data_IF_344916371171
#
_entry.id   IF_344916371171
#
_cell.length_a   1.000
_cell.length_b   1.000
_cell.length_c   1.000
_cell.angle_alpha   90.00
_cell.angle_beta   90.00
_cell.angle_gamma   90.00
#
_symmetry.space_group_name_H-M   'P 1'
#
loop_
_entity.id
_entity.type
_entity.pdbx_description
1 polymer ?
#
# COMPACT_ATOMS: atom_id res chain seq x y z
N UNK A 1 -28.16 44.02 2.07
CA UNK A 1 -26.92 43.39 1.62
C UNK A 1 -26.25 42.73 2.86
N UNK A 2 -26.19 42.40 3.85
CA UNK A 2 -25.98 42.00 4.84
C UNK A 2 -25.71 40.44 5.14
N UNK A 3 -26.77 39.50 4.45
CA UNK A 3 -26.67 38.41 5.10
C UNK A 3 -26.50 37.38 3.50
N UNK A 4 -26.23 37.54 2.19
CA UNK A 4 -25.66 36.58 0.89
C UNK A 4 -24.29 36.03 1.32
N UNK A 5 -23.62 37.64 1.79
CA UNK A 5 -22.50 36.98 2.10
C UNK A 5 -21.78 36.69 2.93
N UNK A 6 -22.36 36.39 4.17
CA UNK A 6 -22.26 35.93 5.77
C UNK A 6 -22.91 34.24 5.32
N UNK A 7 -23.74 33.82 4.40
CA UNK A 7 -24.04 32.59 4.33
C UNK A 7 -22.61 31.82 3.19
N UNK A 8 -22.32 32.37 2.38
CA UNK A 8 -21.01 32.21 1.59
C UNK A 8 -19.98 31.90 2.72
N UNK A 9 -20.03 32.68 3.60
CA UNK A 9 -18.89 32.44 4.62
C UNK A 9 -18.61 31.67 5.11
N UNK A 10 -20.03 31.23 6.04
CA UNK A 10 -19.95 30.25 6.99
C UNK A 10 -19.99 29.10 5.75
N UNK A 11 -20.90 28.77 4.60
CA UNK A 11 -20.73 27.43 3.74
C UNK A 11 -19.46 27.35 3.56
N UNK A 12 -18.10 27.91 3.05
CA UNK A 12 -16.88 28.02 2.90
C UNK A 12 -16.02 27.54 3.73
N UNK A 13 -16.56 28.45 5.27
CA UNK A 13 -15.60 27.80 6.43
C UNK A 13 -16.13 26.22 6.82
N UNK A 14 -17.09 25.94 6.48
CA UNK A 14 -17.55 24.61 7.29
C UNK A 14 -17.27 23.46 6.03
N UNK A 15 -16.90 23.80 4.82
CA UNK A 15 -16.37 23.30 3.99
C UNK A 15 -14.63 23.17 4.46
N UNK A 16 -14.38 23.98 4.73
CA UNK A 16 -12.68 24.07 4.96
C UNK A 16 -12.57 23.20 6.33
N UNK A 17 -13.14 23.77 7.17
CA UNK A 17 -12.97 22.89 8.54
C UNK A 17 -13.90 21.24 8.37
N UNK A 18 -14.44 20.90 7.39
CA UNK A 18 -14.40 19.39 7.33
C UNK A 18 -13.53 18.70 6.54
N UNK A 19 -12.90 19.31 5.50
CA UNK A 19 -11.49 19.07 5.04
C UNK A 19 -10.49 19.18 5.15
N UNK A 20 -10.21 19.97 6.60
CA UNK A 20 -9.42 19.46 7.56
C UNK A 20 -9.39 18.50 8.85
N UNK A 21 -10.95 18.41 9.17
CA UNK A 21 -10.96 17.26 9.85
C UNK A 21 -11.17 15.97 8.93
N UNK A 22 -11.06 15.58 7.79
CA UNK A 22 -10.59 14.39 7.17
C UNK A 22 -9.35 14.30 6.78
N UNK A 23 -8.39 15.63 6.49
CA UNK A 23 -6.87 15.32 6.62
C UNK A 23 -6.47 14.91 8.01
N UNK A 24 -7.13 15.37 9.23
CA UNK A 24 -6.52 15.40 10.08
C UNK A 24 -6.40 13.73 10.86
N UNK A 25 -7.66 13.13 10.36
CA UNK A 25 -8.29 11.77 10.60
C UNK A 25 -7.28 10.75 9.71
N UNK A 26 -6.96 11.18 8.72
CA UNK A 26 -6.01 10.36 7.53
C UNK A 26 -4.47 9.99 8.64
N UNK A 27 -3.93 11.31 9.43
CA UNK A 27 -2.83 11.71 9.17
C UNK A 27 -2.44 10.78 11.01
N UNK A 28 -3.97 10.29 11.48
CA UNK A 28 -3.94 9.49 12.58
C UNK A 28 -3.52 7.84 12.17
N UNK A 29 -4.22 7.67 10.76
CA UNK A 29 -4.15 6.30 10.24
C UNK A 29 -2.45 5.65 10.82
N UNK A 30 -2.24 4.33 11.21
CA UNK A 30 -1.34 3.93 10.94
C UNK A 30 -1.32 2.02 10.59
N UNK A 31 -0.34 1.47 10.80
CA UNK A 31 -0.28 0.15 10.57
C UNK A 31 -0.59 -0.73 11.22
N UNK A 32 -0.53 -0.29 12.46
CA UNK A 32 -1.63 -1.01 13.63
C UNK A 32 -2.74 -1.01 13.18
N UNK A 33 -4.36 -0.19 12.57
CA UNK A 33 -5.31 -0.04 12.02
C UNK A 33 -5.41 -1.10 11.17
N UNK A 34 -4.61 -1.47 10.12
CA UNK A 34 -4.30 -2.36 9.60
C UNK A 34 -4.36 -4.14 10.05
N UNK A 35 -3.38 -4.26 11.38
CA UNK A 35 -3.07 -5.59 11.77
C UNK A 35 -4.17 -5.90 12.90
N UNK A 36 -4.78 -4.73 12.88
CA UNK A 36 -5.91 -4.97 14.39
C UNK A 36 -7.30 -5.98 13.53
N UNK A 37 -7.22 -6.01 12.39
CA UNK A 37 -8.48 -6.53 11.76
C UNK A 37 -8.55 -8.24 12.10
N UNK A 38 -7.20 -8.78 12.17
CA UNK A 38 -6.56 -10.33 12.10
C UNK A 38 -5.87 -10.34 13.22
N UNK A 39 -5.85 -9.42 14.43
CA UNK A 39 -5.18 -9.78 15.59
C UNK A 39 -5.44 -10.95 16.43
N UNK A 40 -6.58 -11.29 16.24
CA UNK A 40 -6.62 -12.44 17.40
C UNK A 40 -6.51 -13.72 16.54
N UNK A 41 -6.38 -13.68 15.46
CA UNK A 41 -6.24 -15.19 14.46
C UNK A 41 -5.03 -15.50 14.94
N UNK A 42 -4.79 -16.87 14.78
CA UNK A 42 -3.33 -17.44 14.96
C UNK A 42 -2.18 -16.99 13.82
N UNK A 43 -1.00 -17.23 13.86
CA UNK A 43 -0.10 -16.38 13.54
C UNK A 43 -0.43 -17.62 11.76
N UNK A 44 -0.37 -18.93 12.03
CA UNK A 44 -0.80 -19.61 10.64
C UNK A 44 -1.58 -19.00 9.65
N UNK A 45 -2.73 -18.10 10.17
CA UNK A 45 -3.62 -17.96 9.64
C UNK A 45 -3.56 -16.41 9.06
N UNK A 46 -2.68 -15.26 9.77
CA UNK A 46 -2.26 -14.22 9.88
C UNK A 46 -1.72 -14.89 8.22
N UNK A 47 -0.61 -15.57 8.25
CA UNK A 47 0.47 -15.63 7.60
C UNK A 47 -0.12 -16.11 6.33
N UNK A 48 -1.44 -17.08 6.46
CA UNK A 48 -1.80 -17.45 5.07
C UNK A 48 -2.93 -16.43 4.33
N UNK A 49 -3.54 -14.96 5.29
CA UNK A 49 -4.19 -14.19 5.00
C UNK A 49 -3.20 -13.23 4.06
N UNK A 50 -1.88 -12.93 4.12
CA UNK A 50 -1.38 -11.97 4.13
C UNK A 50 -0.65 -12.82 2.61
N UNK A 51 -0.53 -14.44 2.73
CA UNK A 51 -0.26 -14.51 1.28
C UNK A 51 -1.11 -14.50 0.33
N UNK A 52 -2.14 -14.50 0.27
CA UNK A 52 -3.61 -14.47 -0.49
C UNK A 52 -3.57 -13.35 -0.96
N UNK A 53 -3.42 -12.07 -0.34
CA UNK A 53 -3.36 -10.94 -0.55
C UNK A 53 -2.41 -10.69 -1.42
N UNK A 54 -0.95 -10.77 -0.71
CA UNK A 54 0.16 -10.85 -2.30
C UNK A 54 -0.08 -11.38 -3.20
N UNK A 55 -0.35 -12.84 -2.95
CA UNK A 55 -0.65 -13.60 -4.64
C UNK A 55 -1.64 -12.85 -5.48
N UNK A 56 -3.31 -12.44 -4.96
CA UNK A 56 -3.89 -11.60 -5.39
C UNK A 56 -3.43 -10.56 -6.15
N UNK A 57 -2.77 -9.58 -5.26
CA UNK A 57 -2.32 -8.47 -5.94
C UNK A 57 -1.27 -9.00 -7.29
N UNK A 58 -0.11 -9.61 -7.07
CA UNK A 58 0.68 -10.05 -7.76
C UNK A 58 0.38 -10.50 -9.15
N UNK A 59 -0.95 -11.31 -9.28
CA UNK A 59 -1.33 -11.97 -10.25
C UNK A 59 -2.60 -11.13 -11.19
N UNK A 60 -2.59 -9.57 -9.95
CA UNK A 60 -3.46 -8.28 -11.23
C UNK A 60 -2.32 -7.78 -11.82
N UNK A 61 -1.55 -7.69 -11.18
CA UNK A 61 -0.08 -6.80 -11.49
C UNK A 61 0.64 -7.48 -12.78
N UNK A 62 0.92 -8.34 -12.58
CA UNK A 62 1.53 -9.47 -13.81
C UNK A 62 1.11 -8.53 -14.99
N UNK A 63 0.07 -8.68 -15.06
CA UNK A 63 -0.76 -7.86 -16.73
C UNK A 63 -0.60 -6.79 -16.98
N UNK A 64 0.29 -5.89 -16.08
CA UNK A 64 0.55 -4.44 -16.69
C UNK A 64 1.82 -4.40 -16.88
N UNK A 65 2.07 -3.42 -17.54
CA UNK A 65 3.67 -2.87 -17.73
C UNK A 65 4.58 -2.37 -17.03
N UNK A 66 5.69 -2.19 -16.78
CA UNK A 66 6.40 -1.67 -16.54
C UNK A 66 6.71 -0.44 -16.48
N UNK A 67 6.44 0.38 -17.05
CA UNK A 67 6.06 1.74 -17.99
C UNK A 67 4.93 1.84 -16.67
N UNK A 68 4.17 1.53 -16.66
CA UNK A 68 2.78 1.75 -15.84
C UNK A 68 3.15 1.92 -14.65
N UNK A 69 3.58 0.44 -14.01
CA UNK A 69 3.92 0.70 -12.74
C UNK A 69 4.86 1.83 -12.20
N UNK A 70 5.89 1.90 -12.91
CA UNK A 70 7.09 2.95 -12.74
C UNK A 70 6.54 4.51 -12.68
N UNK A 71 5.21 4.80 -13.29
CA UNK A 71 4.75 6.09 -13.27
C UNK A 71 3.68 5.89 -12.20
N UNK A 72 3.51 5.21 -11.55
CA UNK A 72 3.07 5.69 -9.96
C UNK A 72 3.57 5.49 -8.56
N UNK A 73 4.79 5.07 -8.40
CA UNK A 73 5.49 4.70 -7.45
C UNK A 73 5.66 6.36 -6.72
N UNK A 74 5.58 7.39 -7.24
CA UNK A 74 5.85 8.29 -6.54
C UNK A 74 4.69 8.41 -5.68
N UNK A 75 3.57 8.15 -6.50
CA UNK A 75 1.99 8.24 -5.75
C UNK A 75 1.86 7.64 -4.49
N UNK A 76 2.31 6.16 -4.98
CA UNK A 76 2.34 4.99 -4.02
C UNK A 76 3.03 5.34 -2.76
N UNK A 77 4.37 6.19 -2.96
CA UNK A 77 4.95 6.40 -1.79
C UNK A 77 4.12 7.49 -1.04
N UNK A 78 3.65 9.05 -1.29
CA UNK A 78 2.55 9.59 -0.87
C UNK A 78 1.46 8.85 -0.30
N UNK A 79 1.44 8.07 -0.29
CA UNK A 79 -0.05 7.19 0.11
C UNK A 79 0.90 6.55 1.84
N UNK A 80 1.57 5.79 1.26
CA UNK A 80 1.71 4.08 2.33
C UNK A 80 2.39 5.40 2.98
N UNK A 81 2.99 6.37 2.91
CA UNK A 81 3.97 7.55 3.85
C UNK A 81 2.83 7.20 5.32
N UNK A 82 1.55 7.18 4.86
CA UNK A 82 1.17 7.93 6.05
C UNK A 82 0.61 6.69 7.01
N UNK A 83 0.91 5.37 6.47
CA UNK A 83 0.85 4.24 7.22
C UNK A 83 2.27 3.90 8.47
N UNK A 84 3.21 4.93 8.20
CA UNK A 84 4.55 4.87 8.84
C UNK A 84 4.31 4.74 10.05
N UNK A 85 4.63 3.57 11.00
CA UNK A 85 4.62 4.19 12.32
C UNK A 85 5.52 5.20 13.06
N UNK A 86 5.01 6.36 13.91
CA UNK A 86 6.10 7.44 14.35
C UNK A 86 7.43 6.94 15.09
N UNK A 87 7.24 5.21 15.16
CA UNK A 87 8.75 4.90 15.66
C UNK A 87 8.82 4.09 15.01
N UNK A 88 8.65 3.11 13.46
CA UNK A 88 9.57 2.31 12.44
C UNK A 88 10.67 2.64 12.53
N UNK A 89 11.48 1.40 12.45
CA UNK A 89 12.63 1.33 11.74
C UNK A 89 12.52 1.78 9.97
N UNK A 90 13.16 3.18 9.75
CA UNK A 90 13.52 3.19 8.00
C UNK A 90 13.54 1.90 7.38
N UNK A 91 15.12 1.41 7.98
CA UNK A 91 15.49 0.15 7.34
C UNK A 91 14.41 -0.80 7.24
N UNK A 92 13.56 -1.39 8.06
CA UNK A 92 12.24 -2.52 7.34
C UNK A 92 11.11 -1.64 6.77
N UNK A 93 11.40 -0.67 6.98
CA UNK A 93 10.03 0.00 5.62
C UNK A 93 11.21 0.17 4.28
N UNK A 94 12.10 0.47 4.26
CA UNK A 94 12.90 0.63 2.80
C UNK A 94 13.22 -1.25 2.76
N UNK A 95 13.38 -2.15 3.25
CA UNK A 95 13.66 -3.35 2.78
C UNK A 95 12.56 -4.11 2.63
N UNK A 96 10.70 -3.64 2.90
CA UNK A 96 10.14 -4.02 2.66
C UNK A 96 9.49 -3.13 1.05
N UNK A 97 9.41 -2.23 0.99
CA UNK A 97 9.50 -1.36 -0.32
C UNK A 97 10.48 -2.43 -1.29
N UNK A 98 11.58 -2.55 -0.98
CA UNK A 98 12.50 -3.56 -1.99
C UNK A 98 12.19 -4.53 -2.50
N UNK A 99 11.35 -5.77 -1.20
CA UNK A 99 10.93 -7.05 -1.76
C UNK A 99 9.77 -6.71 -2.28
N UNK A 100 8.90 -6.20 -2.24
CA UNK A 100 7.69 -5.67 -2.69
C UNK A 100 7.67 -5.23 -4.57
N UNK A 101 9.06 -4.61 -4.67
CA UNK A 101 9.12 -4.41 -5.75
C UNK A 101 9.78 -5.09 -6.50
N UNK A 102 11.01 -5.83 -5.90
CA UNK A 102 11.63 -7.27 -6.42
C UNK A 102 10.32 -8.41 -7.24
N UNK A 103 9.23 -8.73 -5.85
CA UNK A 103 8.33 -9.45 -6.30
C UNK A 103 7.45 -9.24 -7.34
N UNK A 104 7.42 -7.99 -7.58
CA UNK A 104 6.51 -7.53 -8.81
C UNK A 104 7.13 -7.43 -9.97
N UNK A 105 8.59 -6.89 -9.91
CA UNK A 105 8.96 -6.81 -11.00
C UNK A 105 9.72 -8.54 -11.65
N UNK A 106 9.81 -9.43 -10.77
CA UNK A 106 9.71 -10.81 -11.44
C UNK A 106 8.23 -11.47 -11.82
N UNK A 107 7.51 -10.48 -11.07
CA UNK A 107 5.90 -11.24 -11.51
C UNK A 107 6.19 -10.57 -13.13
N UNK A 108 6.17 -9.33 -13.20
CA UNK A 108 6.34 -8.52 -14.95
C UNK A 108 7.66 -9.44 -15.56
N UNK A 109 8.10 -10.84 -14.90
CA UNK A 109 8.65 -11.40 -15.98
C UNK A 109 10.08 -10.37 -16.75
N UNK A 110 10.25 -9.44 -15.52
CA UNK A 110 11.50 -8.61 -16.18
C UNK A 110 12.77 -9.34 -16.47
N UNK A 111 13.94 -8.78 -17.16
CA UNK A 111 15.44 -9.29 -17.45
C UNK A 111 15.32 -10.42 -17.37
N UNK A 112 14.32 -11.44 -18.00
CA UNK A 112 14.23 -12.94 -17.86
C UNK A 112 14.00 -13.44 -16.58
N UNK A 113 13.63 -12.70 -15.33
CA UNK A 113 13.38 -13.12 -13.83
C UNK A 113 11.59 -13.67 -14.08
N UNK A 114 11.22 -14.89 -13.22
CA UNK A 114 10.69 -15.61 -13.30
C UNK A 114 9.54 -15.71 -11.90
N UNK A 115 8.97 -15.27 -11.34
CA UNK A 115 8.08 -15.56 -9.89
C UNK A 115 7.56 -16.87 -10.34
N UNK A 116 7.49 -17.94 -9.89
CA UNK A 116 6.70 -19.04 -9.71
C UNK A 116 5.34 -18.56 -8.93
N UNK A 117 3.98 -18.56 -9.40
CA UNK A 117 2.70 -18.66 -9.02
C UNK A 117 2.12 -20.39 -8.04
N UNK A 118 1.51 -19.57 -6.97
CA UNK A 118 1.73 -18.53 -6.06
C UNK A 118 2.86 -18.78 -5.63
N UNK A 119 3.26 -18.01 -4.67
CA UNK A 119 4.10 -17.93 -3.93
C UNK A 119 3.99 -18.06 -2.64
N UNK A 120 4.69 -18.47 -1.81
CA UNK A 120 4.59 -18.85 -0.24
C UNK A 120 5.30 -18.15 0.52
N UNK A 121 4.45 -17.92 1.89
CA UNK A 121 5.57 -16.63 2.83
C UNK A 121 6.41 -16.70 3.07
N UNK A 122 6.71 -18.54 3.28
CA UNK A 122 7.81 -19.23 3.52
C UNK A 122 8.93 -18.35 2.68
N UNK A 123 8.71 -18.48 1.08
CA UNK A 123 9.52 -17.80 0.13
C UNK A 123 10.23 -16.49 0.85
N UNK A 124 9.34 -16.03 0.75
CA UNK A 124 9.60 -14.45 1.80
C UNK A 124 10.52 -14.04 2.84
N UNK A 125 10.33 -15.09 4.25
CA UNK A 125 10.82 -14.94 5.51
C UNK A 125 12.12 -15.63 5.53
N UNK A 126 12.43 -16.47 4.66
CA UNK A 126 13.52 -17.12 4.31
C UNK A 126 14.58 -17.07 3.11
N UNK A 127 14.43 -15.86 2.15
CA UNK A 127 14.90 -16.02 0.74
C UNK A 127 14.69 -14.35 0.51
N UNK A 128 14.10 -13.66 1.31
CA UNK A 128 13.57 -12.65 1.02
C UNK A 128 14.29 -11.38 1.60
N UNK A 129 13.92 -11.74 3.32
CA UNK A 129 13.81 -10.54 4.36
C UNK A 129 15.38 -10.55 4.67
N UNK A 130 16.74 -10.14 5.21
CA UNK A 130 17.68 -9.80 6.12
C UNK A 130 17.64 -10.42 7.23
N UNK A 131 18.51 -11.29 7.36
CA UNK A 131 18.47 -11.38 9.01
C UNK A 131 18.43 -10.28 10.04
N UNK A 132 18.61 -8.90 9.54
CA UNK A 132 18.21 -7.59 10.60
C UNK A 132 16.77 -7.93 10.87
N UNK A 133 15.94 -8.27 10.58
CA UNK A 133 14.26 -8.17 10.96
C UNK A 133 14.03 -9.30 12.25
N UNK A 134 13.66 -9.11 12.90
CA UNK A 134 13.41 -9.46 13.94
C UNK A 134 12.12 -10.50 13.78
N UNK A 135 11.93 -11.64 14.91
CA UNK A 135 10.64 -11.97 14.45
C UNK A 135 9.14 -11.34 15.02
N UNK A 136 9.57 -10.20 15.14
CA UNK A 136 8.20 -9.84 16.17
C UNK A 136 8.10 -8.25 15.06
N UNK A 137 8.60 -8.76 14.77
CA UNK A 137 9.16 -7.58 12.88
C UNK A 137 8.64 -7.61 11.67
N UNK A 138 8.58 -9.49 11.83
CA UNK A 138 8.51 -9.78 10.50
C UNK A 138 6.94 -9.98 9.99
N UNK A 139 6.58 -9.40 11.34
CA UNK A 139 4.95 -9.75 10.53
C UNK A 139 4.42 -8.39 10.23
N UNK A 140 4.67 -7.47 10.84
CA UNK A 140 4.47 -5.69 10.56
C UNK A 140 5.30 -5.79 9.09
N UNK A 141 6.35 -6.58 8.54
CA UNK A 141 7.11 -6.11 6.97
C UNK A 141 6.23 -6.51 6.12
N UNK A 142 5.38 -8.19 6.54
CA UNK A 142 4.97 -8.92 5.61
C UNK A 142 3.36 -7.73 5.46
N UNK A 143 2.73 -7.34 6.24
CA UNK A 143 1.82 -6.36 6.13
C UNK A 143 2.09 -5.09 5.33
N UNK A 144 3.43 -5.02 5.39
CA UNK A 144 3.84 -3.45 4.45
C UNK A 144 4.27 -3.96 3.11
N UNK A 145 4.68 -5.19 2.86
CA UNK A 145 4.73 -5.43 1.53
C UNK A 145 2.86 -6.10 0.54
N UNK A 146 2.29 -6.49 1.77
CA UNK A 146 1.00 -6.69 0.88
C UNK A 146 0.44 -5.32 0.60
N UNK A 147 0.60 -4.30 1.78
CA UNK A 147 -0.37 -2.60 1.63
C UNK A 147 0.68 -2.27 0.62
N UNK A 148 1.96 -1.95 -0.13
CA UNK A 148 2.64 -1.90 -1.03
C UNK A 148 2.13 -2.16 -2.30
N UNK A 149 1.89 -3.39 -2.43
CA UNK A 149 1.34 -4.01 -3.36
C UNK A 149 0.12 -3.60 -3.85
N UNK A 150 -0.79 -3.72 -2.47
CA UNK A 150 -2.35 -3.11 -2.74
C UNK A 150 -2.33 -1.68 -3.28
N UNK A 151 -1.36 -0.69 -2.63
CA UNK A 151 -1.18 0.76 -3.13
C UNK A 151 -1.27 1.13 -4.71
N UNK A 152 0.09 -0.27 -5.49
CA UNK A 152 0.47 0.01 -6.63
C UNK A 152 -0.58 -0.21 -7.48
N UNK A 153 -1.47 -1.19 -7.20
CA UNK A 153 -3.01 -1.58 -8.06
C UNK A 153 -3.87 -0.60 -8.28
N UNK A 154 -4.45 0.00 -6.56
CA UNK A 154 -5.06 0.72 -6.53
C UNK A 154 -4.48 2.35 -7.75
N UNK A 155 -3.38 2.70 -7.16
CA UNK A 155 -3.15 3.61 -7.85
C UNK A 155 -3.09 3.59 -9.78
N UNK A 156 -2.69 2.19 -10.41
CA UNK A 156 -3.16 2.07 -11.57
C UNK A 156 -4.31 2.07 -12.05
N UNK A 157 -5.10 1.19 -11.03
CA UNK A 157 -6.92 1.34 -11.58
C UNK A 157 -7.43 2.30 -11.48
N UNK A 158 -6.69 3.59 -10.55
CA UNK A 158 -7.06 5.07 -10.23
C UNK A 158 -6.97 5.70 -11.78
N UNK A 159 -5.73 5.72 -11.86
CA UNK A 159 -5.19 6.02 -13.69
C UNK A 159 -5.83 5.73 -14.64
N UNK A 160 -6.42 4.10 -14.39
CA UNK A 160 -7.18 4.03 -15.88
C UNK A 160 -8.30 4.44 -16.21
N UNK A 161 -9.00 4.65 -14.75
CA UNK A 161 -10.62 5.43 -14.98
C UNK A 161 -10.45 6.67 -15.30
N UNK A 162 -9.76 7.22 -14.96
CA UNK A 162 -9.13 9.08 -15.43
C UNK A 162 -9.01 8.81 -16.74
N UNK A 163 -8.40 7.70 -17.74
CA UNK A 163 -8.41 7.54 -18.83
C UNK A 163 -9.82 7.37 -19.51
N UNK A 164 -10.48 6.97 -19.00
CA UNK A 164 -11.80 6.35 -19.41
C UNK A 164 -12.39 7.23 -19.39
N UNK A 165 -12.88 8.22 -18.52
CA UNK A 165 -13.25 9.25 -18.12
C UNK A 165 -12.96 10.55 -19.70
N UNK A 166 -11.97 10.96 -19.71
CA UNK A 166 -11.12 11.43 -20.76
C UNK A 166 -11.43 11.29 -21.94
N UNK A 167 -11.95 10.19 -22.54
CA UNK A 167 -12.16 9.41 -24.03
C UNK A 167 -13.78 9.68 -23.70
N UNK A 168 -14.48 9.77 -23.45
CA UNK A 168 -15.98 10.26 -23.05
C UNK A 168 -16.43 12.06 -23.82
#
# INVERSE_FOLDING_TARGET
MKNENNDYVNKITRKMVSSLSQIVEIQEYNLDDLTILIRDLKETEKEKIIEEIINNQLIELKEKTEKKVRNIFKQVDEITDYFIKVYDDSDIINESDDIANDLLFKALGKNGRKLEFPINISYIKNYCLSSNISDNQLYDSLVWIALRLVAINYCIKYHEGLEEDKNE
#
